data_IF_162075574649
#
_entry.id   IF_162075574649
#
_cell.length_a   1.000
_cell.length_b   1.000
_cell.length_c   1.000
_cell.angle_alpha   90.00
_cell.angle_beta   90.00
_cell.angle_gamma   90.00
#
_symmetry.space_group_name_H-M   'P 1'
#
loop_
_entity.id
_entity.type
_entity.pdbx_description
1 polymer ?
#
# COMPACT_ATOMS: atom_id res chain seq x y z
N UNK A 1 11.51 13.03 41.39
CA UNK A 1 12.43 13.93 42.04
C UNK A 1 11.80 15.16 42.11
N UNK A 2 10.67 15.48 43.48
CA UNK A 2 10.07 16.77 43.83
C UNK A 2 10.89 18.25 43.69
N UNK A 3 11.89 17.67 43.96
CA UNK A 3 12.73 19.27 44.20
C UNK A 3 13.31 19.37 42.77
N UNK A 4 13.34 18.84 41.68
CA UNK A 4 13.65 19.03 40.04
C UNK A 4 12.42 19.98 40.35
N UNK A 5 11.15 19.51 40.15
CA UNK A 5 10.24 19.96 39.73
C UNK A 5 9.62 21.47 40.40
N UNK A 6 10.07 21.19 41.43
CA UNK A 6 9.75 22.86 42.02
C UNK A 6 10.78 23.64 41.78
N UNK A 7 11.97 23.25 41.31
CA UNK A 7 13.09 24.37 40.65
C UNK A 7 12.45 24.69 38.89
N UNK A 8 12.12 23.80 38.35
CA UNK A 8 11.49 24.13 37.04
C UNK A 8 10.20 24.86 37.32
N UNK A 9 9.52 24.82 38.20
CA UNK A 9 8.42 25.38 38.44
C UNK A 9 8.83 27.29 38.63
N UNK A 10 9.96 27.07 39.33
CA UNK A 10 10.69 28.52 39.67
C UNK A 10 10.63 29.19 38.60
N UNK A 11 11.66 28.36 37.26
CA UNK A 11 11.89 28.66 36.76
C UNK A 11 11.24 29.30 35.08
N UNK A 12 9.81 28.54 35.76
CA UNK A 12 9.28 28.63 34.45
C UNK A 12 8.32 30.05 34.80
N UNK A 13 8.21 30.45 36.17
CA UNK A 13 7.71 31.68 36.31
C UNK A 13 9.14 32.75 36.26
N UNK A 14 10.26 32.34 36.39
CA UNK A 14 10.96 33.97 35.97
C UNK A 14 11.47 33.88 34.72
N UNK A 15 11.05 33.21 33.97
CA UNK A 15 11.18 33.31 32.28
C UNK A 15 10.23 33.90 31.84
N UNK A 16 8.92 34.37 32.97
CA UNK A 16 7.36 34.65 32.13
C UNK A 16 6.77 33.41 31.43
N UNK A 17 6.99 32.49 32.01
CA UNK A 17 5.72 31.55 31.83
C UNK A 17 5.90 31.06 30.48
N UNK A 18 7.30 31.05 30.36
CA UNK A 18 7.29 30.97 28.50
C UNK A 18 7.84 29.39 28.54
N UNK A 19 7.31 28.86 27.31
CA UNK A 19 6.90 27.33 27.42
C UNK A 19 8.38 26.96 26.28
N UNK A 20 8.14 27.54 25.76
CA UNK A 20 9.66 27.90 24.43
C UNK A 20 10.99 28.25 25.64
N UNK A 21 11.15 28.31 26.42
CA UNK A 21 12.29 28.66 27.46
C UNK A 21 12.30 27.06 28.13
N UNK A 22 11.35 26.98 28.74
CA UNK A 22 11.26 25.70 29.44
C UNK A 22 11.75 24.19 28.49
N UNK A 23 11.69 24.60 27.16
CA UNK A 23 11.84 23.27 25.97
C UNK A 23 13.40 23.60 25.69
N UNK A 24 13.66 25.07 25.60
CA UNK A 24 15.23 25.17 25.83
C UNK A 24 15.81 24.58 26.60
N UNK A 25 15.27 25.07 27.77
CA UNK A 25 16.62 24.88 29.20
C UNK A 25 16.72 22.72 29.41
N UNK A 26 15.60 22.13 28.97
CA UNK A 26 15.44 20.64 29.17
C UNK A 26 15.73 20.54 28.09
N UNK A 27 15.85 20.80 27.03
CA UNK A 27 16.63 20.29 25.82
C UNK A 27 17.95 20.69 25.24
N UNK A 28 18.72 21.48 25.94
CA UNK A 28 20.10 21.68 26.46
C UNK A 28 20.79 21.14 27.76
N UNK A 29 20.17 20.72 28.50
CA UNK A 29 20.15 19.52 30.07
C UNK A 29 21.38 18.71 29.20
N UNK A 30 22.35 18.39 30.16
CA UNK A 30 23.61 16.91 30.12
C UNK A 30 22.53 16.08 30.00
N UNK A 31 21.37 15.68 30.83
CA UNK A 31 20.00 14.50 30.75
C UNK A 31 19.62 14.42 29.66
N UNK A 32 19.16 15.70 29.09
CA UNK A 32 18.41 15.37 27.72
C UNK A 32 19.47 15.13 26.78
N UNK A 33 20.56 15.53 26.82
CA UNK A 33 21.57 15.26 25.74
C UNK A 33 22.82 13.94 25.76
N UNK A 34 22.30 13.33 26.63
CA UNK A 34 22.96 11.95 26.92
C UNK A 34 22.78 11.21 25.50
N UNK A 35 23.36 9.75 25.45
CA UNK A 35 23.21 9.16 24.17
C UNK A 35 22.25 7.78 24.63
N UNK A 36 21.65 7.44 24.73
CA UNK A 36 20.75 6.17 24.65
C UNK A 36 21.23 4.50 24.58
N UNK A 37 22.07 4.84 23.15
CA UNK A 37 23.37 3.59 22.76
C UNK A 37 24.34 3.58 23.88
N UNK A 38 24.03 4.84 24.89
CA UNK A 38 25.78 4.15 25.70
C UNK A 38 26.85 4.53 25.10
N UNK A 39 27.27 4.75 24.15
CA UNK A 39 28.56 5.62 23.74
C UNK A 39 29.26 6.53 23.90
N UNK A 40 29.27 6.92 25.71
CA UNK A 40 30.15 7.87 25.52
C UNK A 40 31.31 8.30 24.86
N UNK A 41 31.43 9.19 23.27
CA UNK A 41 32.78 9.55 23.52
C UNK A 41 33.86 10.17 24.15
N UNK A 42 34.79 9.66 24.33
CA UNK A 42 35.76 10.51 25.27
C UNK A 42 35.37 11.92 25.34
N UNK A 43 34.92 12.93 26.00
CA UNK A 43 34.92 14.13 26.20
C UNK A 43 36.22 14.48 27.11
N UNK A 44 37.41 14.37 27.13
CA UNK A 44 38.54 14.33 28.37
C UNK A 44 39.97 13.48 27.47
N UNK A 45 40.98 14.25 27.46
CA UNK A 45 42.36 13.80 27.12
C UNK A 45 42.85 12.36 28.54
N UNK A 46 41.73 11.90 29.04
CA UNK A 46 42.20 11.63 30.05
C UNK A 46 43.02 9.81 29.96
N UNK A 47 44.19 9.88 29.67
CA UNK A 47 45.23 8.60 29.68
C UNK A 47 44.83 7.18 30.72
N UNK A 48 44.40 6.39 30.89
CA UNK A 48 44.00 5.23 31.37
C UNK A 48 42.42 4.97 32.43
N UNK A 49 41.25 5.28 31.14
CA UNK A 49 39.99 4.69 31.73
C UNK A 49 39.42 3.93 30.42
N UNK A 50 38.96 2.69 30.92
CA UNK A 50 38.64 1.47 30.30
C UNK A 50 37.46 2.09 29.00
N UNK A 51 37.32 1.37 27.95
CA UNK A 51 36.58 1.95 26.47
C UNK A 51 35.13 2.11 27.00
N UNK A 52 34.89 3.22 26.41
CA UNK A 52 32.95 3.93 26.66
C UNK A 52 31.95 2.43 26.53
N UNK A 53 31.93 1.47 25.48
CA UNK A 53 31.51 0.90 25.32
C UNK A 53 31.47 -0.26 26.47
N UNK A 54 32.56 -0.79 27.44
CA UNK A 54 32.69 -1.64 28.28
C UNK A 54 31.84 -0.89 29.82
N UNK A 55 31.62 0.41 29.66
CA UNK A 55 31.09 1.20 30.74
C UNK A 55 29.73 0.97 30.41
N UNK A 56 29.12 1.07 29.72
CA UNK A 56 27.53 0.69 28.95
C UNK A 56 27.40 -1.10 29.11
N UNK A 57 28.02 -1.44 28.70
CA UNK A 57 27.89 -3.00 28.76
C UNK A 57 27.45 -3.58 30.41
N UNK A 58 28.81 -3.00 31.26
CA UNK A 58 28.45 -3.43 32.26
C UNK A 58 27.22 -2.45 33.32
N UNK A 59 27.20 -1.36 32.70
CA UNK A 59 25.88 -0.83 33.41
C UNK A 59 24.61 -1.17 32.59
N UNK A 60 24.39 -1.68 31.73
CA UNK A 60 22.95 -2.40 31.05
C UNK A 60 22.84 -3.84 31.75
N UNK A 61 24.38 -4.28 32.19
CA UNK A 61 24.18 -5.65 33.35
C UNK A 61 23.75 -5.56 34.53
N UNK A 62 23.99 -4.25 35.25
CA UNK A 62 23.72 -4.43 36.59
C UNK A 62 22.37 -3.35 36.32
N UNK A 63 22.13 -2.59 35.61
CA UNK A 63 20.01 -2.10 35.63
C UNK A 63 19.58 -2.30 34.08
N UNK A 64 19.64 -3.79 34.15
CA UNK A 64 18.76 -4.12 33.31
C UNK A 64 17.65 -3.46 32.47
N UNK A 65 17.16 -3.17 33.09
CA UNK A 65 15.44 -2.28 33.31
C UNK A 65 15.45 -0.70 33.11
N UNK A 66 16.60 -0.37 33.26
CA UNK A 66 17.02 1.57 33.71
C UNK A 66 16.32 1.89 34.07
N UNK A 67 16.20 1.34 35.32
CA UNK A 67 15.11 2.09 36.87
C UNK A 67 16.22 3.10 37.31
N UNK A 68 17.00 3.11 37.17
CA UNK A 68 18.16 4.49 37.34
C UNK A 68 18.06 5.20 36.91
N UNK A 69 17.72 5.33 35.66
CA UNK A 69 17.42 6.05 34.34
C UNK A 69 18.57 6.60 33.61
N UNK A 70 19.28 5.86 33.61
CA UNK A 70 20.83 6.18 32.77
C UNK A 70 20.88 6.39 32.16
N UNK A 71 19.71 6.08 30.83
CA UNK A 71 19.68 6.26 29.67
C UNK A 71 18.09 6.63 29.55
N UNK A 72 17.95 7.01 28.01
CA UNK A 72 16.23 6.83 27.78
C UNK A 72 16.07 5.91 27.51
N UNK A 73 14.91 5.42 27.54
CA UNK A 73 14.20 4.05 27.71
C UNK A 73 13.63 4.13 25.70
N UNK A 74 14.06 3.23 24.73
CA UNK A 74 13.78 3.73 23.49
C UNK A 74 12.09 3.31 23.84
N UNK A 75 11.15 3.93 22.75
CA UNK A 75 9.88 4.02 22.50
C UNK A 75 9.65 3.79 20.77
N UNK A 76 8.13 3.30 21.06
CA UNK A 76 8.21 2.78 19.47
C UNK A 76 7.38 4.36 18.59
N UNK A 77 8.09 4.64 17.82
CA UNK A 77 6.86 5.51 16.72
C UNK A 77 5.25 5.31 16.89
N UNK A 78 4.00 6.03 17.31
CA UNK A 78 3.12 5.88 16.97
C UNK A 78 2.76 6.19 15.88
N UNK A 79 1.55 5.97 15.56
CA UNK A 79 1.01 5.85 14.08
C UNK A 79 1.12 7.23 13.05
N UNK A 80 0.91 8.21 14.33
CA UNK A 80 1.36 9.41 13.22
C UNK A 80 2.17 10.57 12.89
N UNK A 81 3.39 9.89 14.35
CA UNK A 81 4.51 10.01 13.90
C UNK A 81 5.33 8.89 12.88
N UNK A 82 5.26 7.62 12.76
CA UNK A 82 5.78 6.56 11.65
C UNK A 82 5.56 7.45 10.27
N UNK A 83 3.86 7.73 10.32
CA UNK A 83 3.32 8.06 8.79
C UNK A 83 4.46 9.50 8.44
N UNK A 84 4.75 10.22 9.40
CA UNK A 84 5.55 11.64 9.28
C UNK A 84 6.95 11.31 9.40
N UNK A 85 7.13 10.31 9.78
CA UNK A 85 8.61 10.16 9.64
C UNK A 85 8.88 9.62 8.20
N UNK A 86 7.96 8.26 7.79
CA UNK A 86 8.09 8.23 6.30
C UNK A 86 7.96 9.00 5.17
N UNK A 87 6.97 9.93 5.51
CA UNK A 87 6.78 10.97 4.52
C UNK A 87 8.38 11.84 4.54
N UNK A 88 8.33 11.72 6.01
CA UNK A 88 9.64 13.23 5.86
C UNK A 88 11.35 12.54 5.18
N UNK A 89 11.63 11.37 5.72
CA UNK A 89 12.20 10.49 5.31
C UNK A 89 13.01 10.50 3.35
N UNK A 90 11.11 10.36 2.80
CA UNK A 90 10.91 9.95 1.60
C UNK A 90 11.03 11.64 0.85
N UNK A 91 11.37 12.50 1.84
CA UNK A 91 10.97 14.15 1.34
C UNK A 91 9.66 14.87 0.95
N UNK A 92 8.64 13.65 0.89
CA UNK A 92 7.22 14.26 0.77
C UNK A 92 6.79 15.12 1.56
N UNK A 93 7.11 15.16 2.96
CA UNK A 93 6.20 15.79 3.90
C UNK A 93 5.82 17.07 3.53
N UNK A 94 4.84 17.76 3.21
CA UNK A 94 4.41 18.98 3.52
C UNK A 94 4.03 19.81 5.20
N UNK A 95 4.88 20.53 5.61
CA UNK A 95 5.19 21.38 6.58
C UNK A 95 3.79 22.44 6.95
N UNK A 96 2.79 22.62 5.83
CA UNK A 96 1.64 23.68 5.90
C UNK A 96 1.42 23.66 6.96
N UNK A 97 1.26 24.44 7.64
CA UNK A 97 0.36 24.68 9.25
C UNK A 97 -1.06 25.18 8.92
N UNK A 98 -2.69 24.83 8.96
CA UNK A 98 -3.38 24.82 9.35
C UNK A 98 -4.62 24.33 7.64
N UNK A 99 -5.45 25.03 7.37
CA UNK A 99 -6.55 24.45 6.06
C UNK A 99 -7.26 23.52 6.19
N UNK A 100 -7.93 22.99 5.52
CA UNK A 100 -8.94 21.79 5.09
C UNK A 100 -8.20 20.60 5.33
N UNK A 101 -8.80 19.67 6.45
CA UNK A 101 -8.34 18.30 6.42
C UNK A 101 -8.46 17.57 5.30
N UNK A 102 -7.99 16.60 5.05
CA UNK A 102 -7.67 15.23 3.80
C UNK A 102 -7.57 14.15 4.82
N UNK A 103 -8.43 13.04 3.87
CA UNK A 103 -8.60 11.67 4.20
C UNK A 103 -6.74 10.89 3.92
N UNK A 104 -6.76 10.18 4.83
CA UNK A 104 -5.31 10.05 5.49
C UNK A 104 -4.49 9.06 4.66
N UNK A 105 -4.93 8.79 3.86
CA UNK A 105 -4.14 8.12 2.47
C UNK A 105 -4.58 8.91 1.61
N UNK A 106 -5.53 9.47 1.18
CA UNK A 106 -5.45 10.32 0.40
C UNK A 106 -4.33 10.53 -0.95
N UNK A 107 -4.26 10.56 -1.87
CA UNK A 107 -3.09 10.49 -2.94
C UNK A 107 -2.48 11.80 -2.60
N UNK A 108 -3.04 12.78 -2.70
CA UNK A 108 -2.83 14.39 -2.02
C UNK A 108 -2.38 14.61 -0.97
N UNK A 109 -2.29 13.58 0.02
CA UNK A 109 -1.94 14.29 1.38
C UNK A 109 -0.58 13.88 2.27
N UNK A 110 -0.31 14.64 1.48
CA UNK A 110 1.63 14.10 1.94
C UNK A 110 1.83 15.54 3.11
N UNK A 111 0.54 15.81 3.75
CA UNK A 111 0.90 16.84 5.34
C UNK A 111 0.95 15.66 6.48
N UNK A 112 1.62 16.50 7.52
CA UNK A 112 1.60 16.03 8.69
C UNK A 112 0.17 15.32 9.32
N UNK A 113 0.39 14.20 10.18
CA UNK A 113 -1.06 13.21 10.41
C UNK A 113 -1.97 14.25 11.33
N UNK A 114 -1.18 14.88 12.00
CA UNK A 114 -2.15 16.15 12.91
C UNK A 114 -2.98 16.85 12.33
N UNK A 115 -3.01 16.82 10.47
CA UNK A 115 -4.19 17.10 9.58
C UNK A 115 -5.17 16.76 9.28
N UNK A 116 -4.53 15.42 9.50
CA UNK A 116 -5.23 13.92 8.28
C UNK A 116 -6.84 14.55 9.27
N UNK A 117 -7.87 14.14 8.47
CA UNK A 117 -9.70 14.03 8.77
C UNK A 117 -9.98 12.53 9.76
N UNK A 118 -9.82 12.93 10.88
CA UNK A 118 -10.35 12.33 11.62
C UNK A 118 -12.02 12.04 11.67
N UNK A 119 -12.91 11.29 11.01
CA UNK A 119 -14.29 10.91 11.00
C UNK A 119 -14.41 10.18 12.43
N UNK A 120 -15.02 10.61 13.68
CA UNK A 120 -15.57 10.15 14.85
C UNK A 120 -15.97 8.98 14.48
N UNK A 121 -17.17 8.89 13.68
CA UNK A 121 -17.84 7.96 12.87
C UNK A 121 -17.08 6.65 12.61
N UNK A 122 -16.47 6.67 11.86
CA UNK A 122 -15.46 5.59 11.06
C UNK A 122 -14.24 6.06 10.86
N UNK A 123 -13.50 5.90 12.23
CA UNK A 123 -11.96 6.17 12.20
C UNK A 123 -11.09 5.05 11.10
N UNK A 124 -10.46 5.16 10.72
CA UNK A 124 -9.83 4.05 9.88
C UNK A 124 -9.25 3.07 10.22
N UNK A 125 -9.44 1.88 10.05
CA UNK A 125 -8.84 0.73 10.74
C UNK A 125 -7.34 0.27 11.16
N UNK A 126 -6.68 1.31 10.16
CA UNK A 126 -5.05 1.29 10.09
C UNK A 126 -4.84 2.03 11.78
N UNK A 127 -5.75 3.24 11.90
CA UNK A 127 -5.30 4.04 12.81
C UNK A 127 -5.35 2.76 14.66
N UNK A 128 -6.57 2.53 14.16
CA UNK A 128 -6.75 1.49 15.31
C UNK A 128 -5.91 0.22 15.50
N UNK A 129 -5.19 0.13 14.61
CA UNK A 129 -4.43 -1.17 14.24
C UNK A 129 -2.92 -0.63 15.22
N UNK A 130 -2.86 0.88 15.41
CA UNK A 130 -1.82 1.18 16.05
C UNK A 130 -1.99 1.86 16.70
N UNK A 131 -3.08 1.52 17.52
CA UNK A 131 -3.48 2.06 19.43
C UNK A 131 -3.88 3.56 19.10
N UNK A 132 -4.45 4.28 18.09
CA UNK A 132 -4.65 5.22 17.96
C UNK A 132 -5.96 5.72 19.22
N UNK A 133 -5.68 6.90 19.43
CA UNK A 133 -6.75 6.85 20.84
C UNK A 133 -8.26 7.31 20.02
N UNK A 134 -9.17 6.35 20.76
CA UNK A 134 -10.51 6.71 20.52
C UNK A 134 -10.93 8.52 21.09
N UNK A 135 -11.35 9.45 19.64
CA UNK A 135 -12.35 10.49 19.80
C UNK A 135 -13.18 10.82 20.63
N UNK A 136 -13.72 10.29 20.82
CA UNK A 136 -15.06 10.32 21.92
C UNK A 136 -14.51 10.13 23.16
N UNK A 137 -13.59 9.48 23.89
CA UNK A 137 -12.95 9.51 24.73
C UNK A 137 -11.57 10.36 25.46
N UNK A 138 -11.73 10.51 26.68
CA UNK A 138 -10.86 11.15 27.31
C UNK A 138 -9.62 9.57 27.39
N UNK A 139 -8.83 10.12 27.20
CA UNK A 139 -7.30 9.01 27.38
C UNK A 139 -6.10 9.59 28.10
N UNK A 140 -6.01 9.37 29.40
CA UNK A 140 -4.83 9.83 29.82
C UNK A 140 -3.64 9.14 29.39
N UNK A 141 -3.72 8.08 28.74
CA UNK A 141 -2.65 7.21 28.56
C UNK A 141 -2.91 6.40 27.08
N UNK A 142 -2.17 6.33 26.40
CA UNK A 142 -2.57 4.79 25.32
C UNK A 142 -1.87 4.12 25.76
N UNK A 143 -2.67 2.60 25.50
CA UNK A 143 -1.86 1.22 25.55
C UNK A 143 -0.99 0.97 24.14
N UNK A 144 -0.23 0.43 23.91
CA UNK A 144 0.96 -0.03 23.07
C UNK A 144 1.37 -1.28 22.71
N UNK A 145 0.59 -1.81 21.82
CA UNK A 145 0.61 -2.94 21.35
C UNK A 145 1.27 -3.56 20.32
N UNK A 146 1.78 -4.56 20.30
CA UNK A 146 3.18 -5.34 19.36
C UNK A 146 2.43 -6.96 18.80
N UNK A 147 1.98 -6.03 17.48
CA UNK A 147 1.27 -7.05 16.89
C UNK A 147 1.72 -7.34 15.74
N UNK A 148 1.61 -8.53 14.74
CA UNK A 148 1.73 -9.08 13.46
C UNK A 148 1.28 -7.91 12.33
N UNK A 149 0.09 -7.60 12.63
CA UNK A 149 -0.59 -6.91 11.39
C UNK A 149 0.18 -5.57 11.28
N UNK A 150 0.28 -4.67 12.11
CA UNK A 150 1.47 -4.21 12.13
C UNK A 150 2.43 -3.88 11.36
N UNK A 151 3.28 -4.59 11.73
CA UNK A 151 4.43 -5.60 10.38
C UNK A 151 4.22 -5.73 9.02
N UNK A 152 2.62 -5.95 9.39
CA UNK A 152 2.29 -6.42 7.34
C UNK A 152 1.94 -5.15 6.92
N UNK A 153 1.59 -4.46 7.63
CA UNK A 153 0.59 -3.24 7.38
C UNK A 153 1.95 -2.22 6.43
N UNK A 154 3.47 -2.65 6.93
CA UNK A 154 4.22 -1.86 6.37
C UNK A 154 4.92 -2.82 5.35
N UNK A 155 4.79 -3.47 5.34
CA UNK A 155 5.67 -4.63 4.08
C UNK A 155 4.61 -4.47 2.84
N UNK A 156 3.16 -4.46 2.76
CA UNK A 156 2.22 -4.35 2.04
C UNK A 156 1.43 -3.27 1.51
N UNK A 157 1.48 -2.34 2.75
CA UNK A 157 0.84 -1.00 2.49
C UNK A 157 0.86 -0.18 1.34
N UNK A 158 0.30 0.12 0.24
CA UNK A 158 0.77 1.12 -0.92
C UNK A 158 1.03 2.16 -0.57
N UNK A 159 0.75 3.18 0.61
CA UNK A 159 1.67 4.34 1.10
C UNK A 159 2.91 4.06 1.58
N UNK A 160 3.55 2.77 2.42
CA UNK A 160 5.05 2.51 2.48
C UNK A 160 6.05 2.23 1.45
N UNK A 161 5.29 1.62 0.66
CA UNK A 161 5.77 1.46 -0.58
C UNK A 161 5.75 2.61 -1.64
N UNK A 162 5.16 3.63 -1.40
CA UNK A 162 5.06 4.98 -2.36
C UNK A 162 6.26 5.43 -1.89
N UNK A 163 6.59 5.11 -0.22
CA UNK A 163 7.64 6.42 0.35
C UNK A 163 8.77 5.59 -0.33
N UNK A 164 9.05 4.50 -0.10
CA UNK A 164 10.08 3.83 -0.74
C UNK A 164 10.53 4.18 -1.67
N UNK A 165 9.56 3.99 -2.76
CA UNK A 165 9.28 4.46 -4.19
C UNK A 165 10.35 5.58 -4.46
N UNK A 166 9.76 6.98 -3.96
CA UNK A 166 9.73 8.27 -3.51
C UNK A 166 11.41 8.26 -2.81
N UNK A 167 11.64 7.65 -2.07
CA UNK A 167 13.51 7.95 -1.57
C UNK A 167 14.32 7.23 -2.31
N UNK A 168 13.77 6.03 -3.18
CA UNK A 168 14.69 5.44 -4.24
C UNK A 168 15.04 6.42 -5.13
N UNK A 169 13.81 6.98 -5.72
CA UNK A 169 13.83 8.10 -6.64
C UNK A 169 14.52 9.23 -7.08
N UNK A 170 14.63 9.82 -5.39
CA UNK A 170 15.37 10.99 -4.94
C UNK A 170 16.54 10.21 -4.85
N UNK A 171 16.94 9.39 -4.24
CA UNK A 171 18.70 8.50 -4.22
C UNK A 171 19.40 8.94 -5.39
N UNK A 172 18.80 8.80 -6.81
CA UNK A 172 18.93 8.50 -7.64
C UNK A 172 19.34 9.79 -8.79
N UNK A 173 18.60 11.33 -8.07
CA UNK A 173 18.70 12.24 -8.74
C UNK A 173 19.69 12.98 -8.83
N UNK A 174 19.95 14.30 -9.22
CA UNK A 174 21.47 15.02 -9.52
C UNK A 174 21.78 15.72 -8.57
N UNK A 175 23.49 16.08 -8.30
CA UNK A 175 24.72 15.61 -9.41
C UNK A 175 24.91 14.55 -9.20
N UNK A 176 25.00 14.08 -11.01
CA UNK A 176 25.95 13.10 -11.25
C UNK A 176 25.09 11.66 -10.70
N UNK A 177 25.44 10.34 -11.68
CA UNK A 177 24.99 9.32 -11.10
C UNK A 177 25.40 8.42 -9.78
N UNK A 178 25.25 8.80 -9.08
CA UNK A 178 25.71 8.11 -7.82
C UNK A 178 26.31 6.86 -8.15
N UNK A 179 27.24 6.25 -7.33
CA UNK A 179 27.49 4.91 -7.26
C UNK A 179 26.53 4.33 -6.06
N UNK A 180 26.57 3.19 -6.14
CA UNK A 180 25.43 2.59 -5.19
C UNK A 180 26.04 2.59 -3.71
N UNK A 181 27.44 2.83 -3.75
CA UNK A 181 27.62 3.04 -2.14
C UNK A 181 27.09 4.18 -2.10
N UNK A 182 27.51 5.63 -2.78
CA UNK A 182 27.15 6.86 -2.52
C UNK A 182 24.98 6.95 -2.26
N UNK A 183 24.55 5.83 -3.70
CA UNK A 183 22.95 5.81 -2.87
C UNK A 183 22.82 5.46 -1.44
N UNK A 184 23.35 4.36 -1.28
CA UNK A 184 23.38 3.52 -0.01
C UNK A 184 23.67 4.81 1.66
N UNK A 185 24.39 5.32 1.18
CA UNK A 185 25.38 6.94 2.02
C UNK A 185 23.86 7.63 2.06
N UNK A 186 23.36 7.81 1.28
CA UNK A 186 21.96 8.97 0.84
C UNK A 186 21.17 8.31 1.61
N UNK A 187 20.77 7.28 1.45
CA UNK A 187 19.59 6.66 1.87
C UNK A 187 19.99 6.55 3.63
N UNK A 188 20.78 5.77 4.06
CA UNK A 188 21.13 6.54 5.06
C UNK A 188 20.68 7.17 5.94
N UNK A 189 21.47 8.36 5.32
CA UNK A 189 21.27 9.92 5.96
C UNK A 189 20.08 10.33 5.93
N UNK A 190 19.00 10.04 5.08
CA UNK A 190 18.03 10.23 4.97
C UNK A 190 16.72 9.58 6.31
N UNK A 191 17.26 7.93 6.52
CA UNK A 191 16.37 7.38 7.21
C UNK A 191 17.22 7.40 8.95
N UNK A 192 18.15 7.37 8.92
CA UNK A 192 19.18 7.29 10.29
C UNK A 192 19.84 8.31 10.50
N UNK A 193 19.83 9.26 9.34
CA UNK A 193 20.70 10.87 9.75
C UNK A 193 22.27 10.24 10.24
N UNK A 194 22.94 9.48 9.94
CA UNK A 194 24.06 8.79 9.95
C UNK A 194 24.58 8.01 8.83
N UNK A 195 25.68 7.63 8.55
CA UNK A 195 26.41 6.94 7.66
C UNK A 195 26.02 5.94 7.72
N UNK A 196 26.20 5.21 6.82
CA UNK A 196 26.37 3.12 7.00
C UNK A 196 27.72 3.10 7.70
N UNK A 197 27.47 1.86 8.82
CA UNK A 197 28.73 1.63 8.73
C UNK A 197 29.49 0.31 7.75
N UNK A 198 30.80 0.11 7.88
CA UNK A 198 31.25 -1.02 6.58
C UNK A 198 30.45 -2.28 6.63
N UNK A 199 29.87 -2.79 7.21
CA UNK A 199 29.10 -3.67 7.58
C UNK A 199 27.58 -3.49 6.73
N UNK A 200 27.29 -2.66 7.25
CA UNK A 200 25.48 -2.29 6.68
C UNK A 200 26.18 -1.83 5.09
N UNK A 201 26.97 -1.40 4.93
CA UNK A 201 27.04 -0.87 3.58
C UNK A 201 27.61 -1.80 2.71
N UNK A 202 28.17 -3.34 3.14
CA UNK A 202 28.40 -4.60 2.48
C UNK A 202 27.46 -5.12 2.51
N UNK A 203 26.72 -5.47 3.18
CA UNK A 203 25.33 -5.82 3.23
C UNK A 203 24.51 -5.27 2.52
N UNK A 204 23.99 -4.35 2.55
CA UNK A 204 22.76 -3.43 1.51
C UNK A 204 23.48 -3.89 0.25
N UNK A 205 24.98 -3.30 -0.53
CA UNK A 205 24.87 -3.59 -2.04
C UNK A 205 25.19 -4.57 -2.55
N UNK A 206 25.38 -6.23 -1.57
CA UNK A 206 24.83 -7.68 -1.41
C UNK A 206 23.60 -7.82 -1.83
N UNK A 207 22.91 -6.80 -1.28
CA UNK A 207 21.22 -7.45 -1.23
C UNK A 207 21.07 -6.60 -2.50
N UNK A 208 21.22 -5.26 -2.98
CA UNK A 208 20.75 -4.82 -4.58
C UNK A 208 21.51 -5.55 -5.48
N UNK A 209 22.77 -6.03 -5.47
CA UNK A 209 23.10 -6.84 -6.24
C UNK A 209 22.67 -8.39 -6.90
N UNK A 210 21.91 -8.58 -5.44
CA UNK A 210 21.62 -9.67 -5.80
C UNK A 210 20.25 -9.93 -6.73
N UNK A 211 20.26 -10.79 -7.51
CA UNK A 211 19.33 -10.90 -9.03
C UNK A 211 18.06 -11.60 -8.10
N UNK A 212 16.93 -10.58 -7.67
CA UNK A 212 15.88 -10.33 -7.59
C UNK A 212 15.15 -11.20 -8.39
N UNK A 213 14.82 -12.14 -8.92
CA UNK A 213 13.80 -12.91 -9.40
C UNK A 213 12.94 -13.60 -8.58
N UNK A 214 12.18 -12.69 -8.32
CA UNK A 214 10.94 -13.26 -6.86
C UNK A 214 10.55 -14.50 -6.76
N UNK A 215 11.25 -15.13 -5.85
CA UNK A 215 10.98 -16.51 -5.41
C UNK A 215 9.12 -16.96 -5.33
N UNK A 216 8.43 -15.54 -5.16
CA UNK A 216 7.08 -15.74 -4.83
C UNK A 216 6.36 -14.82 -6.34
N UNK A 217 7.04 -14.79 -7.31
CA UNK A 217 6.69 -14.56 -8.84
C UNK A 217 5.65 -15.70 -8.85
N UNK A 218 4.66 -16.54 -8.72
CA UNK A 218 3.81 -17.45 -9.25
C UNK A 218 2.53 -16.53 -9.36
N UNK A 219 2.44 -16.39 -10.24
CA UNK A 219 1.71 -15.34 -11.28
C UNK A 219 0.64 -14.94 -10.31
N UNK A 220 0.85 -13.21 -10.79
CA UNK A 220 0.30 -12.27 -10.46
C UNK A 220 -0.87 -11.94 -11.69
N UNK A 221 -1.94 -12.81 -11.33
CA UNK A 221 -3.07 -13.10 -12.21
C UNK A 221 -3.42 -11.64 -13.03
N UNK A 222 -3.99 -10.82 -11.69
CA UNK A 222 -4.05 -9.50 -11.59
C UNK A 222 -3.69 -8.57 -13.02
N UNK A 223 -2.57 -9.02 -13.84
CA UNK A 223 -2.25 -8.86 -15.01
C UNK A 223 -2.58 -8.89 -16.03
N UNK A 224 -3.24 -9.56 -16.01
CA UNK A 224 -4.06 -10.92 -17.33
C UNK A 224 -5.30 -10.05 -17.30
N UNK A 225 -6.06 -9.14 -16.04
CA UNK A 225 -7.42 -8.56 -16.27
C UNK A 225 -7.45 -6.57 -16.18
N UNK A 226 -8.00 -6.59 -17.33
CA UNK A 226 -8.04 -4.93 -17.38
C UNK A 226 -9.53 -4.80 -17.63
N UNK A 227 -9.55 -3.28 -16.89
CA UNK A 227 -11.29 -2.96 -16.40
C UNK A 227 -11.72 -1.65 -17.64
N UNK A 228 -12.54 -2.07 -18.68
CA UNK A 228 -12.61 -0.63 -19.49
C UNK A 228 -14.02 -0.69 -19.86
N UNK A 229 -14.38 0.53 -20.45
CA UNK A 229 -16.30 0.28 -21.58
C UNK A 229 -15.93 0.82 -22.94
N UNK A 230 -16.42 0.16 -23.51
CA UNK A 230 -16.30 -0.09 -25.20
C UNK A 230 -18.05 -0.39 -25.58
N UNK A 231 -18.21 -0.02 -27.16
CA UNK A 231 -19.41 -0.25 -27.41
C UNK A 231 -19.08 -1.64 -28.17
N UNK A 232 -20.33 -2.43 -27.94
CA UNK A 232 -20.95 -3.68 -28.57
C UNK A 232 -20.38 -3.89 -29.91
N UNK A 233 -20.18 -3.79 -31.17
CA UNK A 233 -20.36 -4.29 -32.11
C UNK A 233 -21.31 -5.26 -32.56
N UNK A 234 -22.75 -5.86 -32.96
CA UNK A 234 -23.47 -6.76 -33.38
C UNK A 234 -22.53 -7.58 -34.57
N UNK A 235 -22.21 -6.72 -35.52
CA UNK A 235 -21.76 -7.79 -36.90
C UNK A 235 -20.82 -8.58 -36.63
N UNK A 236 -19.00 -8.33 -35.89
CA UNK A 236 -17.79 -8.51 -35.73
C UNK A 236 -18.34 -9.34 -34.68
N UNK A 237 -18.99 -9.45 -33.20
CA UNK A 237 -18.86 -9.92 -32.22
C UNK A 237 -18.55 -10.04 -31.10
N UNK A 238 -17.67 -8.37 -30.77
CA UNK A 238 -16.49 -7.58 -30.02
C UNK A 238 -16.69 -6.30 -30.20
N UNK A 239 -15.72 -5.85 -29.20
CA UNK A 239 -15.86 -4.65 -28.49
C UNK A 239 -15.38 -3.90 -29.69
N UNK A 240 -16.04 -2.08 -30.08
CA UNK A 240 -15.47 -1.96 -31.17
C UNK A 240 -13.97 -1.05 -30.60
N UNK A 241 -13.80 -0.45 -29.73
CA UNK A 241 -12.50 0.15 -28.70
C UNK A 241 -13.04 0.14 -27.53
N UNK A 242 -11.82 -0.56 -26.86
CA UNK A 242 -11.80 -1.00 -25.51
C UNK A 242 -10.93 0.55 -25.22
N UNK A 243 -11.43 1.16 -23.91
CA UNK A 243 -11.18 2.33 -23.45
C UNK A 243 -10.90 2.43 -21.77
N UNK A 244 -9.85 2.29 -20.88
CA UNK A 244 -9.71 2.03 -19.59
C UNK A 244 -10.82 2.74 -19.37
N UNK A 245 -11.17 2.33 -18.10
CA UNK A 245 -11.61 3.16 -16.68
C UNK A 245 -10.67 3.87 -16.24
N UNK A 246 -11.00 5.35 -16.12
CA UNK A 246 -9.60 6.26 -15.88
C UNK A 246 -9.76 6.14 -14.01
N UNK A 247 -10.77 5.90 -13.26
CA UNK A 247 -10.33 6.32 -11.91
C UNK A 247 -10.57 4.90 -11.14
N UNK A 248 -9.78 4.68 -10.10
CA UNK A 248 -10.31 3.38 -9.08
C UNK A 248 -10.31 4.00 -7.38
N UNK A 249 -11.43 3.55 -7.09
CA UNK A 249 -11.90 3.98 -5.50
C UNK A 249 -11.16 3.61 -4.88
N UNK A 250 -10.60 2.23 -4.75
CA UNK A 250 -10.00 1.54 -3.46
C UNK A 250 -10.92 0.52 -3.60
N UNK A 251 -11.81 -0.03 -4.10
CA UNK A 251 -13.67 -1.29 -4.43
C UNK A 251 -13.74 -1.27 -6.36
N UNK A 252 -13.43 0.16 -6.43
CA UNK A 252 -14.51 0.10 -7.80
C UNK A 252 -13.59 1.01 -8.92
N UNK A 253 -13.55 0.41 -10.22
CA UNK A 253 -13.37 1.08 -11.47
C UNK A 253 -14.24 2.04 -11.96
N UNK A 254 -14.50 2.95 -12.27
CA UNK A 254 -15.43 4.01 -12.86
C UNK A 254 -15.11 5.18 -13.36
N UNK A 255 -15.75 5.95 -14.03
CA UNK A 255 -15.23 7.08 -15.45
C UNK A 255 -14.83 8.62 -13.91
N UNK A 256 -14.80 8.34 -13.02
CA UNK A 256 -14.19 10.28 -12.40
C UNK A 256 -14.73 9.70 -10.71
N UNK A 257 -13.72 10.55 -10.15
CA UNK A 257 -14.32 10.53 -8.41
C UNK A 257 -15.57 10.60 -8.50
N UNK A 258 -16.50 11.44 -9.03
CA UNK A 258 -17.82 11.38 -8.96
C UNK A 258 -18.49 10.31 -9.83
N UNK A 259 -19.77 9.63 -8.66
CA UNK A 259 -20.16 8.69 -9.60
C UNK A 259 -21.82 8.48 -9.63
N UNK A 260 -23.20 8.54 -10.47
CA UNK A 260 -22.27 8.83 -12.10
C UNK A 260 -21.55 10.12 -12.29
N UNK A 261 -21.28 10.19 -13.52
CA UNK A 261 -20.20 11.22 -14.00
C UNK A 261 -21.16 11.83 -15.37
N UNK A 262 -20.92 12.79 -15.87
CA UNK A 262 -21.33 13.37 -16.88
C UNK A 262 -20.97 12.70 -17.98
N UNK A 263 -19.65 12.06 -18.29
CA UNK A 263 -19.19 11.33 -19.25
C UNK A 263 -19.60 10.33 -19.17
N UNK A 264 -19.31 9.10 -18.26
CA UNK A 264 -19.24 7.78 -18.59
C UNK A 264 -20.62 7.41 -17.75
N UNK A 265 -21.22 8.54 -16.95
CA UNK A 265 -22.53 8.12 -16.06
C UNK A 265 -22.60 7.12 -15.18
N UNK A 266 -23.34 5.96 -15.10
CA UNK A 266 -23.40 4.83 -14.20
C UNK A 266 -22.07 4.03 -14.30
N UNK A 267 -21.41 3.57 -15.45
CA UNK A 267 -20.32 3.13 -15.70
C UNK A 267 -19.33 2.30 -15.06
N UNK A 268 -19.46 1.03 -14.10
CA UNK A 268 -18.85 0.95 -12.97
C UNK A 268 -18.32 -0.66 -12.76
N UNK A 269 -17.49 -0.81 -12.96
CA UNK A 269 -16.91 -2.24 -12.41
C UNK A 269 -16.09 -2.80 -11.05
N UNK A 270 -16.87 -3.49 -10.09
CA UNK A 270 -16.68 -4.32 -8.81
C UNK A 270 -16.19 -5.41 -9.12
N UNK A 271 -15.22 -5.96 -7.80
CA UNK A 271 -14.56 -6.87 -8.07
C UNK A 271 -15.89 -8.23 -8.15
N UNK A 272 -16.94 -7.87 -8.09
CA UNK A 272 -18.28 -8.97 -7.79
C UNK A 272 -19.04 -8.62 -9.21
N UNK A 273 -19.24 -7.42 -9.74
CA UNK A 273 -20.22 -7.26 -11.01
C UNK A 273 -19.74 -5.45 -11.12
N UNK A 274 -21.29 -4.84 -11.39
CA UNK A 274 -20.73 -3.47 -11.62
C UNK A 274 -22.06 -2.85 -12.26
N UNK A 275 -21.95 -2.12 -12.67
CA UNK A 275 -23.27 -1.10 -13.30
C UNK A 275 -22.91 -1.03 -15.05
N UNK A 276 -23.55 -1.29 -16.17
CA UNK A 276 -23.55 -0.42 -17.39
C UNK A 276 -23.22 1.00 -17.66
N UNK A 277 -22.70 1.37 -18.72
CA UNK A 277 -22.62 2.81 -18.93
C UNK A 277 -24.18 3.31 -19.16
N UNK A 278 -24.07 4.79 -19.25
CA UNK A 278 -25.52 5.02 -19.74
C UNK A 278 -26.36 4.83 -20.95
N UNK A 279 -25.72 4.58 -22.10
CA UNK A 279 -26.09 3.81 -23.55
C UNK A 279 -24.88 2.62 -23.65
N UNK A 280 -25.13 2.26 -25.07
CA UNK A 280 -24.65 0.86 -25.71
C UNK A 280 -23.34 1.02 -26.13
N UNK A 281 -22.85 2.34 -25.83
CA UNK A 281 -21.24 2.86 -26.87
C UNK A 281 -20.56 3.11 -25.28
N UNK A 282 -21.04 2.54 -23.76
CA UNK A 282 -20.20 2.72 -23.10
C UNK A 282 -20.68 1.48 -22.40
N UNK A 283 -20.51 0.23 -23.06
CA UNK A 283 -20.61 -0.52 -22.19
C UNK A 283 -19.51 -0.93 -21.16
N UNK A 284 -19.59 -1.74 -20.13
CA UNK A 284 -18.37 -1.60 -19.34
C UNK A 284 -18.06 -3.55 -19.49
N UNK A 285 -16.61 -3.28 -19.51
CA UNK A 285 -15.87 -4.27 -20.18
C UNK A 285 -15.08 -5.21 -19.41
N UNK A 286 -15.30 -6.29 -18.60
CA UNK A 286 -13.84 -6.87 -17.77
C UNK A 286 -13.31 -7.66 -19.03
N UNK A 287 -11.92 -7.23 -19.18
CA UNK A 287 -10.87 -7.91 -20.02
C UNK A 287 -10.08 -8.98 -19.63
N UNK A 288 -10.27 -10.59 -20.16
CA UNK A 288 -9.18 -11.01 -20.07
C UNK A 288 -8.29 -10.92 -20.89
N UNK A 289 -6.65 -11.20 -20.70
CA UNK A 289 -5.42 -11.19 -21.48
C UNK A 289 -4.85 -12.55 -20.90
N UNK A 290 -4.77 -13.36 -22.34
CA UNK A 290 -4.33 -14.61 -22.19
C UNK A 290 -2.46 -14.34 -22.43
N UNK A 291 -2.25 -15.30 -21.13
CA UNK A 291 -0.45 -15.08 -20.85
C UNK A 291 -0.34 -16.25 -21.27
N UNK A 292 -0.70 -17.27 -22.40
CA UNK A 292 0.32 -18.25 -22.75
C UNK A 292 -0.74 -19.33 -23.92
N UNK A 293 0.10 -19.27 -24.56
CA UNK A 293 -0.64 -20.28 -25.50
C UNK A 293 -1.17 -21.41 -24.83
N UNK A 294 -2.53 -21.79 -25.54
CA UNK A 294 -3.15 -22.48 -24.59
C UNK A 294 -4.62 -23.06 -24.57
N UNK A 295 -5.42 -23.88 -24.34
CA UNK A 295 -6.82 -24.56 -23.77
C UNK A 295 -6.93 -23.70 -22.47
N UNK A 296 -8.14 -23.33 -22.55
CA UNK A 296 -8.80 -22.63 -21.10
C UNK A 296 -10.20 -22.84 -20.98
N UNK A 297 -10.86 -23.65 -19.62
CA UNK A 297 -12.13 -23.49 -19.61
C UNK A 297 -12.84 -22.18 -18.45
N UNK A 298 -13.50 -21.75 -19.20
CA UNK A 298 -14.57 -20.37 -18.49
C UNK A 298 -15.65 -20.97 -17.40
N UNK A 299 -15.24 -20.86 -15.70
CA UNK A 299 -16.51 -20.74 -14.82
C UNK A 299 -16.99 -19.47 -15.10
N UNK A 300 -18.23 -19.40 -15.02
CA UNK A 300 -19.26 -17.81 -15.26
C UNK A 300 -20.33 -18.31 -15.04
N UNK A 301 -21.03 -17.18 -14.20
CA UNK A 301 -22.60 -17.05 -14.00
C UNK A 301 -22.93 -15.44 -13.84
N UNK A 302 -23.57 -15.02 -14.44
CA UNK A 302 -24.14 -13.97 -14.83
C UNK A 302 -25.55 -13.79 -13.61
N UNK A 303 -25.57 -12.75 -12.53
CA UNK A 303 -27.04 -12.32 -11.81
C UNK A 303 -27.27 -10.82 -11.97
N UNK A 304 -28.19 -10.92 -12.67
CA UNK A 304 -28.94 -9.41 -12.42
C UNK A 304 -30.28 -9.59 -11.23
N UNK A 305 -30.45 -8.88 -10.48
CA UNK A 305 -31.17 -9.24 -9.37
C UNK A 305 -32.05 -8.13 -9.62
N UNK A 306 -32.03 -7.21 -9.58
CA UNK A 306 -33.50 -6.08 -9.69
C UNK A 306 -34.56 -7.13 -10.78
N UNK A 307 -35.74 -6.72 -10.28
CA UNK A 307 -37.10 -7.02 -11.04
C UNK A 307 -37.80 -5.81 -12.49
N UNK A 308 -37.32 -5.00 -11.55
CA UNK A 308 -37.55 -3.53 -12.68
C UNK A 308 -36.90 -3.00 -13.57
N UNK A 309 -37.25 -2.63 -14.48
CA UNK A 309 -36.21 -1.86 -15.45
C UNK A 309 -36.83 -2.91 -16.79
N UNK A 310 -35.87 -2.95 -17.51
CA UNK A 310 -36.11 -3.99 -18.96
C UNK A 310 -34.41 -4.92 -18.87
N UNK A 311 -33.68 -4.86 -17.65
CA UNK A 311 -32.44 -5.70 -17.70
C UNK A 311 -31.23 -5.43 -18.44
N UNK A 312 -30.65 -6.07 -18.45
CA UNK A 312 -28.75 -5.90 -18.73
C UNK A 312 -29.03 -6.81 -20.16
N UNK A 313 -27.94 -6.41 -21.07
CA UNK A 313 -27.75 -7.99 -22.30
C UNK A 313 -25.76 -8.41 -21.83
N UNK A 314 -25.67 -9.09 -21.99
CA UNK A 314 -24.16 -9.38 -21.56
C UNK A 314 -23.88 -10.70 -22.72
N UNK A 315 -22.47 -10.21 -22.93
CA UNK A 315 -21.95 -11.19 -24.00
C UNK A 315 -20.47 -11.62 -23.51
N UNK A 316 -20.17 -12.86 -24.07
CA UNK A 316 -18.53 -13.71 -23.63
C UNK A 316 -17.83 -13.86 -25.42
N UNK A 317 -16.89 -12.62 -25.51
CA UNK A 317 -16.29 -12.39 -26.53
C UNK A 317 -14.61 -13.09 -26.52
N UNK A 318 -14.75 -13.00 -28.22
CA UNK A 318 -12.82 -13.56 -28.29
C UNK A 318 -12.16 -12.77 -29.29
N UNK A 319 -11.29 -12.28 -28.98
CA UNK A 319 -10.72 -11.30 -29.39
C UNK A 319 -10.34 -11.49 -31.12
N UNK A 320 -10.32 -13.38 -31.44
CA UNK A 320 -10.37 -13.77 -33.10
C UNK A 320 -12.13 -14.45 -33.33
N UNK A 321 -12.35 -15.32 -32.03
CA UNK A 321 -13.68 -15.57 -32.35
C UNK A 321 -14.78 -15.29 -32.59
N UNK A 322 -14.58 -14.01 -31.89
CA UNK A 322 -15.94 -12.71 -31.68
C UNK A 322 -16.88 -13.69 -30.80
N UNK A 323 -17.77 -13.31 -30.84
CA UNK A 323 -19.16 -13.83 -30.02
C UNK A 323 -18.97 -15.20 -29.68
N UNK A 324 -18.94 -15.87 -27.92
CA UNK A 324 -18.94 -17.00 -27.68
C UNK A 324 -20.60 -17.36 -27.22
N UNK A 325 -20.60 -16.59 -26.08
CA UNK A 325 -21.95 -16.36 -25.28
C UNK A 325 -22.73 -15.37 -25.26
N UNK A 326 -23.55 -15.04 -25.03
CA UNK A 326 -24.95 -14.06 -24.52
C UNK A 326 -26.40 -14.21 -24.47
N UNK A 327 -26.41 -13.05 -23.63
CA UNK A 327 -27.53 -13.67 -22.91
C UNK A 327 -28.17 -12.26 -22.34
N UNK A 328 -29.98 -12.14 -22.43
CA UNK A 328 -30.49 -10.98 -21.63
C UNK A 328 -31.31 -11.33 -20.21
N UNK A 329 -30.92 -10.14 -18.93
CA UNK A 329 -31.47 -11.19 -17.76
C UNK A 329 -32.03 -9.50 -17.61
N UNK A 330 -33.30 -10.00 -16.62
CA UNK A 330 -33.87 -8.99 -15.85
C UNK A 330 -34.20 -10.35 -14.66
N UNK A 331 -34.12 -10.00 -13.76
CA UNK A 331 -34.16 -10.29 -12.17
C UNK A 331 -34.32 -12.23 -12.12
N UNK A 332 -32.76 -12.52 -13.02
CA UNK A 332 -32.93 -13.30 -13.03
C UNK A 332 -31.12 -13.97 -13.28
N UNK A 333 -30.44 -15.36 -13.09
CA UNK A 333 -29.51 -15.90 -14.05
C UNK A 333 -29.39 -16.46 -15.07
N UNK A 334 -27.75 -16.64 -15.58
CA UNK A 334 -27.53 -17.53 -16.84
C UNK A 334 -26.07 -18.02 -16.54
N UNK A 335 -25.66 -19.19 -16.91
CA UNK A 335 -24.48 -19.80 -16.77
C UNK A 335 -23.78 -19.74 -18.45
N UNK A 336 -22.83 -19.10 -18.31
CA UNK A 336 -22.16 -18.61 -19.37
C UNK A 336 -20.74 -19.50 -19.54
N UNK A 337 -20.80 -20.29 -19.36
CA UNK A 337 -19.91 -21.30 -19.15
C UNK A 337 -19.08 -21.92 -20.53
N UNK A 338 -17.92 -22.20 -20.87
CA UNK A 338 -17.44 -22.66 -21.98
C UNK A 338 -15.91 -23.97 -21.38
N UNK A 339 -15.99 -24.71 -22.04
CA UNK A 339 -14.76 -25.76 -21.89
C UNK A 339 -14.24 -25.33 -23.43
N UNK A 340 -12.71 -25.58 -22.88
CA UNK A 340 -11.43 -25.90 -24.05
C UNK A 340 -11.39 -24.90 -25.15
N UNK A 341 -11.28 -23.22 -24.51
CA UNK A 341 -11.38 -22.37 -25.78
C UNK A 341 -9.79 -22.58 -25.74
N UNK A 342 -9.53 -22.59 -27.45
CA UNK A 342 -8.31 -21.99 -27.91
C UNK A 342 -7.59 -20.39 -27.86
N UNK A 343 -6.79 -20.35 -27.17
CA UNK A 343 -6.17 -18.70 -27.09
C UNK A 343 -4.19 -19.06 -27.45
N UNK A 344 -4.00 -17.63 -27.74
CA UNK A 344 -2.80 -17.57 -28.17
C UNK A 344 -2.52 -16.29 -26.74
N UNK A 345 -0.76 -16.02 -26.46
CA UNK A 345 -0.58 -15.29 -25.75
C UNK A 345 -1.11 -14.18 -26.48
N UNK A 346 -1.50 -13.14 -25.43
CA UNK A 346 -2.27 -11.64 -25.97
C UNK A 346 -3.57 -11.75 -26.63
N UNK A 347 -4.42 -13.07 -26.98
CA UNK A 347 -5.72 -12.59 -26.98
C UNK A 347 -6.68 -12.62 -25.85
N UNK A 348 -7.66 -11.73 -26.13
CA UNK A 348 -8.99 -11.65 -25.44
C UNK A 348 -10.08 -12.01 -24.88
N UNK A 349 -10.35 -12.18 -23.47
CA UNK A 349 -11.98 -12.71 -23.35
C UNK A 349 -12.37 -11.77 -22.60
N UNK A 350 -13.10 -10.91 -23.44
CA UNK A 350 -14.13 -9.65 -23.01
C UNK A 350 -15.45 -10.27 -22.04
N UNK A 351 -15.80 -9.63 -20.93
CA UNK A 351 -17.03 -10.00 -20.56
C UNK A 351 -17.85 -8.44 -20.58
N UNK A 352 -18.80 -8.26 -21.53
CA UNK A 352 -19.62 -7.03 -21.58
C UNK A 352 -20.78 -6.77 -21.27
N UNK A 353 -20.93 -6.29 -20.87
CA UNK A 353 -22.89 -6.07 -19.98
C UNK A 353 -23.09 -4.78 -20.66
N UNK A 354 -23.80 -3.79 -21.18
CA UNK A 354 -24.63 -3.02 -21.69
C UNK A 354 -25.99 -3.00 -21.34
N UNK A 355 -26.64 -1.79 -21.47
CA UNK A 355 -28.11 -1.63 -21.11
C UNK A 355 -28.70 -2.49 -21.71
N UNK A 356 -30.19 -2.58 -21.60
CA UNK A 356 -31.28 -2.68 -22.40
C UNK A 356 -31.91 -1.60 -23.18
N UNK A 357 -33.18 -1.09 -22.70
CA UNK A 357 -33.93 0.43 -23.44
C UNK A 357 -33.91 1.02 -22.72
N UNK A 358 -33.58 1.06 -21.01
CA UNK A 358 -33.47 1.99 -20.25
C UNK A 358 -32.50 1.68 -19.80
N UNK A 359 -31.83 2.83 -18.81
CA UNK A 359 -30.83 3.12 -17.64
C UNK A 359 -31.44 2.35 -16.37
N UNK A 360 -32.68 1.82 -15.95
CA UNK A 360 -32.67 2.10 -15.02
C UNK A 360 -32.93 0.46 -14.53
N UNK A 361 -31.69 0.32 -13.39
CA UNK A 361 -31.97 -0.96 -12.61
C UNK A 361 -31.24 -2.39 -13.39
N UNK A 362 -30.17 -1.80 -13.92
CA UNK A 362 -28.93 -2.63 -14.51
C UNK A 362 -27.64 -2.99 -14.02
N UNK A 363 -27.48 -2.52 -12.29
CA UNK A 363 -26.93 -3.44 -11.67
C UNK A 363 -26.50 -5.26 -11.95
N UNK A 364 -25.35 -5.39 -11.86
CA UNK A 364 -24.88 -6.81 -11.83
C UNK A 364 -23.86 -7.50 -11.29
N UNK A 365 -23.76 -9.18 -11.19
CA UNK A 365 -23.23 -9.43 -10.33
C UNK A 365 -22.47 -10.14 -11.37
N UNK A 366 -21.17 -10.38 -11.88
CA UNK A 366 -20.45 -11.11 -12.52
C UNK A 366 -19.06 -11.35 -12.73
N UNK A 367 -18.59 -12.29 -11.84
CA UNK A 367 -17.24 -12.82 -11.93
C UNK A 367 -16.69 -14.01 -12.11
N UNK A 368 -16.20 -13.93 -13.58
CA UNK A 368 -16.06 -15.07 -14.35
C UNK A 368 -14.58 -15.73 -13.20
N UNK A 369 -14.56 -16.97 -13.38
CA UNK A 369 -13.12 -17.71 -13.24
C UNK A 369 -12.67 -18.26 -14.45
N UNK A 370 -10.86 -18.34 -15.10
CA UNK A 370 -10.57 -18.77 -16.06
C UNK A 370 -9.36 -19.58 -15.30
N UNK A 371 -9.36 -21.15 -15.89
CA UNK A 371 -8.90 -21.96 -15.60
C UNK A 371 -8.05 -22.77 -16.62
N UNK A 372 -6.37 -22.60 -16.74
CA UNK A 372 -5.49 -23.91 -17.51
C UNK A 372 -6.30 -25.32 -18.13
N UNK A 373 -6.14 -25.44 -18.75
CA UNK A 373 -7.05 -26.98 -19.21
C UNK A 373 -6.01 -27.67 -19.56
N UNK A 374 -5.04 -27.90 -18.58
CA UNK A 374 -3.66 -29.28 -18.90
C UNK A 374 -4.63 -30.41 -18.98
N UNK A 375 -4.10 -30.53 -20.35
CA UNK A 375 -3.90 -32.53 -20.76
C UNK A 375 -3.08 -32.99 -19.68
N UNK A 376 -3.98 -33.89 -19.05
CA UNK A 376 -3.45 -34.96 -18.02
C UNK A 376 -2.29 -35.37 -19.08
N UNK A 377 -0.95 -35.51 -19.35
CA UNK A 377 -0.11 -36.05 -19.52
C UNK A 377 0.14 -37.07 -18.73
N UNK A 378 -0.11 -38.50 -19.21
CA UNK A 378 -0.18 -39.95 -18.32
C UNK A 378 1.39 -39.93 -18.01
N UNK A 379 1.99 -39.68 -16.62
CA UNK A 379 3.25 -40.18 -16.23
C UNK A 379 3.63 -38.90 -14.75
N UNK A 380 3.48 -39.69 -13.66
CA UNK A 380 4.29 -39.01 -12.37
C UNK A 380 3.27 -38.38 -11.45
N UNK A 381 2.56 -38.85 -10.82
CA UNK A 381 2.11 -38.51 -9.53
C UNK A 381 2.50 -36.89 -8.85
N UNK A 382 1.99 -35.93 -9.46
CA UNK A 382 2.23 -34.51 -9.01
C UNK A 382 1.07 -33.46 -9.54
N UNK A 383 -0.07 -33.55 -8.33
CA UNK A 383 -1.55 -32.76 -8.67
C UNK A 383 0.03 -31.24 -8.47
N UNK A 384 -0.41 -30.94 -9.84
CA UNK A 384 -0.06 -29.39 -10.69
C UNK A 384 -0.85 -28.85 -10.19
N UNK A 385 -1.19 -27.83 -9.74
CA UNK A 385 -2.49 -26.48 -9.07
C UNK A 385 -2.83 -26.22 -10.59
N UNK A 386 -3.80 -26.48 -11.24
CA UNK A 386 -4.30 -25.44 -12.56
C UNK A 386 -4.69 -24.12 -12.09
N UNK A 387 -3.61 -23.67 -13.33
CA UNK A 387 -3.48 -21.71 -12.49
C UNK A 387 -4.71 -21.30 -13.11
N UNK A 388 -5.47 -20.75 -12.17
CA UNK A 388 -7.31 -19.97 -12.17
C UNK A 388 -6.51 -18.43 -11.76
N UNK A 389 -7.25 -18.05 -13.09
CA UNK A 389 -7.57 -16.16 -13.10
C UNK A 389 -9.15 -15.94 -12.19
N UNK A 390 -9.12 -15.35 -11.32
CA UNK A 390 -10.29 -15.35 -10.50
C UNK A 390 -10.59 -13.98 -10.25
N UNK A 391 -11.61 -13.47 -11.37
CA UNK A 391 -11.68 -12.53 -11.49
C UNK A 391 -12.12 -11.42 -10.24
N UNK A 392 -12.65 -12.06 -9.07
CA UNK A 392 -12.87 -11.35 -8.13
C UNK A 392 -11.82 -11.18 -7.61
N UNK A 393 -11.04 -12.09 -6.90
CA UNK A 393 -9.44 -11.87 -6.35
C UNK A 393 -8.43 -11.43 -6.72
N UNK A 394 -8.61 -11.39 -8.14
CA UNK A 394 -7.30 -10.42 -9.01
C UNK A 394 -8.01 -9.13 -9.43
N UNK A 395 -8.55 -8.98 -8.63
CA UNK A 395 -9.67 -7.34 -8.75
C UNK A 395 -8.87 -6.06 -8.42
N UNK A 396 -7.56 -5.23 -9.06
CA UNK A 396 -6.41 -4.60 -8.84
C UNK A 396 -6.93 -3.16 -9.39
N UNK A 397 -6.50 -2.38 -9.02
CA UNK A 397 -5.57 -0.82 -9.42
C UNK A 397 -4.56 -1.07 -10.29
N UNK A 398 -3.78 -1.89 -9.68
CA UNK A 398 -2.39 -2.42 -10.57
C UNK A 398 -2.13 -3.77 -10.33
N UNK A 399 -1.16 -4.36 -10.98
CA UNK A 399 -0.69 -5.56 -10.84
C UNK A 399 0.11 -5.59 -9.58
N UNK A 400 0.17 -5.99 -8.65
CA UNK A 400 1.43 -6.25 -7.41
C UNK A 400 2.31 -5.81 -8.03
N UNK A 401 2.85 -5.10 -7.92
CA UNK A 401 3.95 -3.94 -8.30
C UNK A 401 5.13 -3.97 -7.52
N UNK A 402 5.92 -5.31 -8.10
CA UNK A 402 7.28 -6.07 -7.85
C UNK A 402 8.13 -4.82 -7.16
N UNK A 403 8.61 -4.40 -5.92
CA UNK A 403 9.58 -3.71 -5.75
C UNK A 403 11.05 -4.38 -6.68
N UNK A 404 11.67 -3.42 -6.78
CA UNK A 404 13.05 -3.18 -7.14
C UNK A 404 14.09 -3.86 -6.26
N UNK A 405 14.60 -4.07 -6.31
CA UNK A 405 16.24 -4.33 -5.40
C UNK A 405 16.20 -3.28 -4.09
N UNK A 406 16.26 -2.17 -4.96
CA UNK A 406 16.40 -1.02 -4.19
C UNK A 406 15.13 -0.38 -3.33
N UNK A 407 14.41 -0.59 -3.89
CA UNK A 407 12.87 0.08 -3.17
C UNK A 407 12.75 -1.15 -1.98
N UNK A 408 13.38 -2.36 -2.35
CA UNK A 408 12.95 -3.65 -1.39
C UNK A 408 13.73 -3.01 -0.07
N UNK A 409 15.28 -3.13 -0.34
CA UNK A 409 15.96 -2.27 0.92
C UNK A 409 15.30 -1.38 1.44
N UNK A 410 15.02 -0.09 0.93
CA UNK A 410 14.39 0.70 1.39
C UNK A 410 13.31 0.73 2.38
N UNK A 411 12.51 -0.17 1.63
CA UNK A 411 11.44 -0.61 2.70
C UNK A 411 11.91 -1.08 3.96
N UNK A 412 13.13 -2.35 3.85
CA UNK A 412 13.01 -3.08 4.78
C UNK A 412 14.14 -2.31 5.84
N UNK A 413 15.07 -1.29 5.58
CA UNK A 413 14.97 -0.11 6.55
C UNK A 413 14.22 1.24 7.20
N UNK A 414 13.13 1.48 6.43
CA UNK A 414 12.19 1.64 6.55
C UNK A 414 10.84 1.02 8.34
N UNK A 415 11.48 0.19 7.99
CA UNK A 415 10.76 -0.90 8.56
C UNK A 415 11.16 -1.66 10.05
N UNK A 416 12.68 -1.26 10.12
CA UNK A 416 13.84 -1.31 11.05
C UNK A 416 13.39 -0.59 12.34
N UNK A 417 14.13 -1.39 13.71
CA UNK A 417 14.39 -0.69 14.69
C UNK A 417 14.78 0.58 14.74
N UNK A 418 15.64 0.72 14.00
CA UNK A 418 16.30 1.75 14.50
C UNK A 418 15.31 3.41 13.46
N UNK A 419 14.62 2.81 12.83
CA UNK A 419 13.97 3.71 12.01
C UNK A 419 12.40 3.77 12.98
N UNK A 420 11.78 2.46 13.95
CA UNK A 420 10.78 2.98 13.83
C UNK A 420 10.57 3.14 15.64
N UNK A 421 11.71 3.44 16.12
CA UNK A 421 12.05 3.45 17.45
C UNK A 421 12.55 4.89 17.72
N UNK A 422 12.23 5.85 18.62
CA UNK A 422 12.86 6.86 19.22
C UNK A 422 13.78 6.63 20.51
N UNK A 423 15.09 6.81 20.60
CA UNK A 423 15.77 6.10 21.35
C UNK A 423 16.30 7.93 22.20
#
# INVERSE_FOLDING_TARGET
HPELLDWLAQRFIDSGWSIKAMHRLIMLSETYQQRSDGVIEKWSDAPNSSTPALQYSAAKQSDPDNRLLSRMTPHRLSFEEARDAWLAASGRLNLRVGGRPEGLFAASNARRTLYALVDRQNVPSVMTTFDFANPDLSIPQRTETTVPQQALFGLNHPFVVQQAKALTKWSAQPPERRSDAEKTHFIYQRLFQRPPTSEELASALAFVQTDTTPVIAASDHSKSWHYGYGEWDETSGRVKTFKPLPHFTGSAWQGDEAWPNEKLGWAQLTAEGGHPGNDRKHAVVRRWIAPADGSYDLRSTLIHEPKVGDGIRAFVSHSRLGKLRSTTLLGSKSDLQLDAIAFQAGDTLDFIVDIGSGLNSDQFLWSPKITSSVTATTGAGGDTPSDVWDAQKDFSAHPKSQLSAWEQLVQVLMLSNEFMFVD
#
